data_IF_371904081306
#
_entry.id   IF_371904081306
#
_cell.length_a   1.000
_cell.length_b   1.000
_cell.length_c   1.000
_cell.angle_alpha   90.00
_cell.angle_beta   90.00
_cell.angle_gamma   90.00
#
_symmetry.space_group_name_H-M   'P 1'
#
loop_
_entity.id
_entity.type
_entity.pdbx_description
1 polymer ?
#
# COMPACT_ATOMS: atom_id res chain seq x y z
N UNK A 1 30.06 -12.66 -3.55
CA UNK A 1 29.27 -11.21 -3.33
C UNK A 1 28.68 -11.08 -5.39
N UNK A 2 27.78 -11.85 -5.65
CA UNK A 2 27.32 -11.77 -6.73
C UNK A 2 26.54 -9.88 -6.99
N UNK A 3 26.23 -9.63 -8.33
CA UNK A 3 25.23 -8.00 -8.54
C UNK A 3 24.36 -8.76 -8.06
N UNK A 4 23.32 -7.88 -6.99
CA UNK A 4 21.70 -7.71 -7.44
C UNK A 4 21.64 -7.44 -8.38
N UNK A 5 21.43 -7.76 -9.71
CA UNK A 5 20.51 -7.23 -10.66
C UNK A 5 19.18 -6.42 -10.27
N UNK A 6 19.52 -5.37 -11.09
CA UNK A 6 18.67 -4.39 -10.85
C UNK A 6 17.45 -4.47 -11.00
N UNK A 7 16.44 -4.85 -10.04
CA UNK A 7 14.73 -5.72 -10.26
C UNK A 7 14.03 -4.48 -11.68
N UNK A 8 13.62 -5.06 -12.53
CA UNK A 8 13.60 -3.84 -13.98
C UNK A 8 11.52 -4.08 -13.20
N UNK A 9 11.25 -4.12 -11.99
CA UNK A 9 10.18 -4.38 -11.70
C UNK A 9 9.45 -3.25 -10.50
N UNK A 10 9.00 -1.69 -11.00
CA UNK A 10 7.87 -1.44 -10.30
C UNK A 10 6.96 -2.35 -9.80
N UNK A 11 6.83 -2.71 -8.95
CA UNK A 11 5.81 -3.65 -8.06
C UNK A 11 4.53 -3.42 -8.54
N UNK A 12 4.12 -3.52 -9.92
CA UNK A 12 2.78 -3.36 -9.73
C UNK A 12 1.52 -2.99 -9.19
N UNK A 13 1.57 -4.30 -8.01
CA UNK A 13 0.94 -4.02 -6.84
C UNK A 13 0.85 -2.91 -5.93
N UNK A 14 2.24 -2.73 -5.37
CA UNK A 14 2.10 -1.59 -4.71
C UNK A 14 2.25 -0.21 -5.51
N UNK A 15 2.60 0.56 -6.91
CA UNK A 15 2.12 1.15 -7.79
C UNK A 15 0.35 1.55 -7.41
N UNK A 16 -0.36 0.46 -7.72
CA UNK A 16 -1.64 0.06 -8.14
C UNK A 16 -2.41 0.14 -6.77
N UNK A 17 -1.79 0.01 -5.19
CA UNK A 17 -1.64 0.10 -4.39
C UNK A 17 -2.02 1.56 -3.66
N UNK A 18 -0.58 2.22 -3.96
CA UNK A 18 -0.32 3.76 -3.82
C UNK A 18 -1.94 4.45 -4.83
N UNK A 19 -2.32 4.33 -5.68
CA UNK A 19 -3.20 4.78 -6.73
C UNK A 19 -4.48 4.53 -6.06
N UNK A 20 -4.62 3.35 -5.72
CA UNK A 20 -6.10 3.06 -4.77
C UNK A 20 -6.29 4.17 -3.33
N UNK A 21 -4.90 4.19 -2.66
CA UNK A 21 -5.11 5.35 -1.52
C UNK A 21 -5.32 7.04 -1.95
N UNK A 22 -4.59 7.13 -2.99
CA UNK A 22 -5.11 8.69 -3.62
C UNK A 22 -6.27 8.87 -4.14
N UNK A 23 -6.86 7.56 -5.18
CA UNK A 23 -8.64 7.80 -5.32
C UNK A 23 -9.32 7.84 -3.97
N UNK A 24 -9.16 6.61 -2.74
CA UNK A 24 -10.17 6.21 -1.56
C UNK A 24 -9.98 7.57 -0.91
N UNK A 25 -8.88 8.49 -0.62
CA UNK A 25 -8.47 9.54 0.19
C UNK A 25 -9.93 10.80 0.33
N UNK A 26 -10.32 11.54 -1.43
CA UNK A 26 -11.30 11.85 -1.27
C UNK A 26 -12.95 11.97 -1.43
N UNK A 27 -12.99 10.40 -1.20
CA UNK A 27 -14.16 9.29 -1.22
C UNK A 27 -14.52 9.62 0.66
N UNK A 28 -13.02 8.91 1.36
CA UNK A 28 -12.87 9.09 2.60
C UNK A 28 -13.81 10.26 3.42
N UNK A 29 -13.01 11.33 2.54
CA UNK A 29 -13.47 12.80 3.03
C UNK A 29 -15.09 13.41 2.86
N UNK A 30 -15.49 12.53 1.94
CA UNK A 30 -16.75 12.62 2.04
C UNK A 30 -17.88 11.84 2.78
N UNK A 31 -17.22 10.96 3.65
CA UNK A 31 -17.87 10.40 4.93
C UNK A 31 -18.79 11.23 5.62
N UNK A 32 -20.09 11.21 6.23
CA UNK A 32 -20.57 12.15 7.20
C UNK A 32 -19.79 11.83 8.52
N UNK A 33 -19.56 12.83 9.14
CA UNK A 33 -18.69 13.26 10.46
C UNK A 33 -18.60 11.58 11.44
N UNK A 34 -20.10 11.28 11.70
CA UNK A 34 -20.34 10.20 12.54
C UNK A 34 -19.42 8.54 11.67
N UNK A 35 -19.85 8.63 11.22
CA UNK A 35 -18.89 7.68 10.09
C UNK A 35 -17.50 7.75 9.71
N UNK A 36 -16.61 8.75 9.55
CA UNK A 36 -15.36 8.96 9.46
C UNK A 36 -14.41 8.58 10.18
N UNK A 37 -14.99 8.90 11.32
CA UNK A 37 -14.02 8.56 12.65
C UNK A 37 -13.85 7.06 13.01
N UNK A 38 -15.09 6.07 12.18
CA UNK A 38 -15.02 4.37 12.53
C UNK A 38 -14.83 3.61 11.36
N UNK A 39 -15.53 3.93 10.52
CA UNK A 39 -15.03 3.98 8.75
C UNK A 39 -14.04 3.79 8.19
N UNK A 40 -13.87 5.32 8.20
CA UNK A 40 -13.06 5.69 7.53
C UNK A 40 -11.58 5.72 7.62
N UNK A 41 -11.25 5.86 9.33
CA UNK A 41 -10.39 5.71 9.62
C UNK A 41 -9.63 4.14 9.65
N UNK A 42 -10.59 3.07 9.55
CA UNK A 42 -10.29 1.50 9.65
C UNK A 42 -10.26 0.96 8.33
N UNK A 43 -10.50 2.00 6.99
CA UNK A 43 -10.16 1.31 5.57
C UNK A 43 -9.29 2.21 5.72
N UNK A 44 -8.94 3.36 5.59
CA UNK A 44 -7.29 4.02 5.58
C UNK A 44 -6.14 2.79 6.09
N UNK A 45 -6.36 2.77 7.56
CA UNK A 45 -5.55 2.14 7.93
C UNK A 45 -4.87 0.67 7.55
N UNK A 46 -5.84 -0.01 7.37
CA UNK A 46 -6.43 -1.42 6.55
C UNK A 46 -5.30 -1.27 4.87
N UNK A 47 -6.02 0.00 4.37
CA UNK A 47 -4.95 -0.33 3.26
C UNK A 47 -3.76 -0.07 3.13
N UNK A 48 -3.13 1.10 3.90
CA UNK A 48 -2.12 1.60 4.82
C UNK A 48 -1.21 0.18 5.26
N UNK A 49 -1.60 -1.01 5.70
CA UNK A 49 -1.20 -2.41 6.40
C UNK A 49 -0.80 -2.63 4.89
N UNK A 50 -1.67 -3.28 4.19
CA UNK A 50 -2.05 -3.86 2.76
C UNK A 50 -0.31 -3.26 2.11
N UNK A 51 -0.28 -1.76 1.87
CA UNK A 51 0.57 -1.50 1.28
C UNK A 51 2.18 -1.55 1.41
N UNK A 52 2.37 -1.68 3.09
CA UNK A 52 3.49 -2.41 3.81
C UNK A 52 3.37 -3.57 4.28
N UNK A 53 2.89 -4.57 3.67
CA UNK A 53 2.62 -5.49 3.07
C UNK A 53 3.32 -6.18 2.59
N UNK A 54 3.08 -5.21 1.18
CA UNK A 54 3.47 -5.71 -0.21
C UNK A 54 4.93 -5.31 -0.34
N UNK A 55 5.31 -4.17 0.50
CA UNK A 55 6.64 -3.69 0.75
C UNK A 55 7.90 -4.09 1.11
N UNK A 56 7.23 -4.98 2.47
CA UNK A 56 8.06 -5.77 3.07
C UNK A 56 8.35 -7.49 2.49
N UNK A 57 7.03 -7.79 1.71
CA UNK A 57 7.27 -8.96 0.53
C UNK A 57 8.24 -8.86 -0.36
N UNK A 58 8.29 -7.73 -0.78
CA UNK A 58 9.74 -7.21 -1.97
C UNK A 58 10.60 -7.82 -1.16
N UNK A 59 10.93 -6.70 -0.11
CA UNK A 59 12.30 -6.76 0.55
C UNK A 59 12.60 -8.18 0.76
N UNK A 60 11.71 -9.01 1.08
CA UNK A 60 12.30 -10.24 1.50
C UNK A 60 12.35 -11.07 0.15
N UNK A 61 12.00 -11.52 -0.76
CA UNK A 61 11.82 -11.66 -2.28
C UNK A 61 13.31 -11.36 -2.35
N UNK A 62 14.12 -9.67 -2.40
CA UNK A 62 15.18 -9.14 -2.24
C UNK A 62 16.00 -9.64 -1.97
N UNK A 63 15.80 -10.79 -0.57
CA UNK A 63 17.22 -10.86 0.14
C UNK A 63 17.00 -12.50 0.78
N UNK A 64 15.85 -13.57 -0.47
CA UNK A 64 16.12 -14.73 -0.08
C UNK A 64 17.24 -15.24 -0.91
N UNK A 65 18.34 -16.08 -0.54
CA UNK A 65 19.63 -16.29 -0.77
C UNK A 65 18.95 -17.37 -2.17
#
# INVERSE_FOLDING_TARGET
MAPKQPLPVKPQAVQDCHLLLEWLIPLLDKFPRNRRFTLGERIESGLLEVLENLIQALVQCAWRP
#
